data_IF_168525728384
#
_entry.id   IF_168525728384
#
_cell.length_a   1.000
_cell.length_b   1.000
_cell.length_c   1.000
_cell.angle_alpha   90.00
_cell.angle_beta   90.00
_cell.angle_gamma   90.00
#
_symmetry.space_group_name_H-M   'P 1'
#
loop_
_entity.id
_entity.type
_entity.pdbx_description
1 polymer ?
#
# COMPACT_ATOMS: atom_id res chain seq x y z
N UNK A 1 -2.14 12.72 -22.63
CA UNK A 1 -2.88 13.46 -21.75
C UNK A 1 -4.66 13.35 -21.92
N UNK A 2 -5.02 13.73 -21.01
CA UNK A 2 -6.64 13.91 -21.31
C UNK A 2 -6.70 15.46 -20.38
N UNK A 3 -7.11 16.35 -21.15
CA UNK A 3 -7.37 18.02 -20.42
C UNK A 3 -8.37 17.46 -19.79
N UNK A 4 -8.64 18.27 -18.26
CA UNK A 4 -9.48 17.96 -17.29
C UNK A 4 -10.17 19.66 -17.72
N UNK A 5 -9.55 20.21 -18.50
CA UNK A 5 -10.27 21.78 -19.24
C UNK A 5 -10.15 22.49 -18.01
N UNK A 6 -9.72 22.09 -16.76
CA UNK A 6 -9.89 23.12 -15.12
C UNK A 6 -8.78 24.42 -15.16
N UNK A 7 -9.50 25.26 -15.32
CA UNK A 7 -8.28 26.66 -14.72
C UNK A 7 -8.36 27.02 -13.38
N UNK A 8 -6.68 27.17 -12.93
CA UNK A 8 -6.79 27.65 -11.40
C UNK A 8 -5.66 28.66 -11.65
N UNK A 9 -6.05 29.70 -10.58
CA UNK A 9 -4.46 30.54 -10.51
C UNK A 9 -3.76 30.37 -9.26
N UNK A 10 -2.65 30.61 -9.51
CA UNK A 10 -2.04 30.89 -8.08
C UNK A 10 -2.12 31.81 -7.21
N UNK A 11 -2.21 31.40 -5.96
CA UNK A 11 -1.93 32.14 -4.81
C UNK A 11 -0.33 33.01 -5.15
N UNK A 12 -0.59 34.09 -4.14
CA UNK A 12 0.85 34.78 -3.99
C UNK A 12 1.99 34.43 -3.29
N UNK A 13 1.72 33.30 -2.71
CA UNK A 13 2.94 31.86 -2.18
C UNK A 13 3.33 31.09 -3.18
N UNK A 14 2.83 31.14 -4.38
CA UNK A 14 3.19 30.27 -5.22
C UNK A 14 2.27 28.58 -5.45
N UNK A 15 1.00 28.62 -4.62
CA UNK A 15 0.47 27.65 -4.30
C UNK A 15 -0.99 27.14 -5.02
N UNK A 16 -1.09 25.96 -6.10
CA UNK A 16 -1.96 25.75 -6.69
C UNK A 16 -3.15 25.14 -6.16
N UNK A 17 -4.33 25.56 -6.10
CA UNK A 17 -5.57 24.30 -5.82
C UNK A 17 -5.56 23.07 -6.47
N UNK A 18 -5.48 21.81 -5.90
CA UNK A 18 -5.76 20.73 -6.56
C UNK A 18 -7.35 20.19 -6.85
N UNK A 19 -8.21 20.65 -7.87
CA UNK A 19 -9.42 19.85 -7.21
C UNK A 19 -10.71 19.23 -7.10
N UNK A 20 -10.83 19.41 -5.67
CA UNK A 20 -11.85 18.07 -5.00
C UNK A 20 -12.14 16.74 -6.27
N UNK A 21 -12.09 16.61 -7.12
CA UNK A 21 -12.89 15.87 -8.10
C UNK A 21 -11.33 14.92 -8.56
N UNK A 22 -10.07 15.38 -8.84
CA UNK A 22 -8.83 15.57 -9.16
C UNK A 22 -8.22 14.57 -7.98
N UNK A 23 -8.52 14.87 -6.65
CA UNK A 23 -8.25 14.44 -5.62
C UNK A 23 -8.80 13.12 -5.38
N UNK A 24 -10.05 12.86 -5.41
CA UNK A 24 -11.15 12.28 -5.05
C UNK A 24 -10.50 10.67 -6.07
N UNK A 25 -10.40 11.27 -7.42
CA UNK A 25 -10.06 9.74 -8.58
C UNK A 25 -8.50 9.65 -8.23
N UNK A 26 -7.81 10.47 -7.60
CA UNK A 26 -6.46 10.04 -7.96
C UNK A 26 -5.68 9.35 -6.31
N UNK A 27 -7.11 9.46 -5.54
CA UNK A 27 -6.60 9.42 -4.01
C UNK A 27 -5.86 9.86 -3.45
N UNK A 28 -5.89 11.28 -3.86
CA UNK A 28 -5.03 12.22 -2.58
C UNK A 28 -5.81 12.98 -1.36
N UNK A 29 -5.55 12.36 -0.59
CA UNK A 29 -5.80 13.05 0.95
C UNK A 29 -4.87 14.11 0.96
N UNK A 30 -5.51 14.68 2.62
CA UNK A 30 -4.74 16.09 3.10
C UNK A 30 -3.12 15.38 3.77
N UNK A 31 -2.53 16.00 3.28
CA UNK A 31 -0.56 16.04 3.39
C UNK A 31 0.09 14.76 2.70
N UNK A 32 -0.75 14.03 1.57
CA UNK A 32 -0.29 13.41 1.17
C UNK A 32 0.92 14.08 -0.07
N UNK A 33 2.19 13.35 -0.01
CA UNK A 33 3.39 13.76 -0.86
C UNK A 33 3.11 13.73 -2.24
N UNK A 34 3.25 14.51 -2.78
CA UNK A 34 3.37 14.96 -4.16
C UNK A 34 4.91 15.22 -4.87
N UNK A 35 5.42 14.44 -5.82
CA UNK A 35 6.09 14.80 -6.35
C UNK A 35 5.93 15.61 -7.74
N UNK A 36 7.11 16.55 -7.78
CA UNK A 36 6.99 17.76 -8.68
C UNK A 36 7.60 17.53 -9.58
N UNK A 37 7.84 17.16 -10.92
CA UNK A 37 8.64 17.05 -12.18
C UNK A 37 8.17 18.02 -13.01
N UNK A 38 9.37 19.02 -14.25
CA UNK A 38 9.11 19.50 -14.95
C UNK A 38 9.66 19.38 -16.34
N UNK A 39 8.72 19.41 -17.22
CA UNK A 39 9.25 18.66 -18.57
C UNK A 39 10.31 20.21 -19.39
N UNK A 40 10.55 19.40 -20.65
CA UNK A 40 11.66 20.60 -21.36
C UNK A 40 10.63 21.55 -22.21
N UNK A 41 9.40 21.30 -22.11
CA UNK A 41 8.39 22.45 -23.04
C UNK A 41 7.23 23.65 -21.94
N UNK A 42 7.98 23.45 -20.34
CA UNK A 42 7.15 24.00 -19.59
C UNK A 42 6.58 23.75 -18.96
N UNK A 43 6.00 22.32 -19.04
CA UNK A 43 4.21 21.85 -18.50
C UNK A 43 5.29 20.66 -16.97
N UNK A 44 4.51 21.07 -15.92
CA UNK A 44 4.49 20.09 -14.44
C UNK A 44 3.93 19.45 -14.58
N UNK A 45 4.23 18.57 -13.91
CA UNK A 45 3.42 16.92 -14.03
C UNK A 45 3.52 17.08 -12.31
N UNK A 46 2.33 16.64 -11.69
CA UNK A 46 2.35 16.09 -10.36
C UNK A 46 1.84 15.04 -10.29
N UNK A 47 3.11 13.97 -9.76
CA UNK A 47 2.78 12.63 -9.47
C UNK A 47 2.42 12.32 -7.48
N UNK A 48 1.65 11.00 -7.45
CA UNK A 48 1.81 10.68 -5.99
C UNK A 48 3.10 10.20 -5.80
N UNK A 49 3.78 10.84 -4.42
CA UNK A 49 5.17 10.15 -4.12
C UNK A 49 4.43 8.81 -3.08
N UNK A 50 5.06 7.83 -3.63
CA UNK A 50 4.97 6.24 -2.86
C UNK A 50 6.31 5.86 -3.11
N UNK A 51 7.00 6.08 -1.74
CA UNK A 51 8.39 5.35 -1.70
C UNK A 51 8.59 4.16 -1.82
N UNK A 52 7.26 3.12 -1.15
CA UNK A 52 7.32 1.51 -1.52
C UNK A 52 7.28 1.22 -3.28
N UNK A 53 6.48 2.76 -4.09
CA UNK A 53 6.78 2.44 -5.84
C UNK A 53 7.93 2.43 -5.93
N UNK A 54 8.70 2.81 -5.59
CA UNK A 54 10.28 3.28 -5.95
C UNK A 54 10.80 1.91 -5.84
N UNK A 55 10.28 1.55 -4.52
CA UNK A 55 11.08 -0.26 -4.08
C UNK A 55 10.18 -1.11 -4.81
N UNK A 56 9.21 -0.93 -5.66
CA UNK A 56 8.61 -1.93 -6.45
C UNK A 56 9.59 -3.40 -6.74
N UNK A 57 10.65 -3.64 -7.31
CA UNK A 57 11.38 -4.43 -7.43
C UNK A 57 12.21 -4.74 -6.35
N UNK A 58 12.64 -4.30 -4.71
CA UNK A 58 12.82 -4.87 -3.86
C UNK A 58 11.43 -5.45 -3.21
N UNK A 59 10.62 -4.48 -3.03
CA UNK A 59 9.16 -5.37 -2.73
C UNK A 59 8.83 -6.60 -2.78
N UNK A 60 8.87 -6.96 -4.44
CA UNK A 60 8.80 -8.20 -5.31
C UNK A 60 9.86 -8.80 -4.79
N UNK A 61 10.86 -9.12 -4.68
CA UNK A 61 11.87 -10.05 -4.39
C UNK A 61 11.56 -10.41 -2.71
N UNK A 62 10.88 -9.60 -1.66
CA UNK A 62 10.79 -9.66 -0.85
C UNK A 62 9.67 -10.85 -0.48
N UNK A 63 8.73 -10.25 -0.99
CA UNK A 63 7.54 -11.30 -1.28
C UNK A 63 7.74 -12.71 -2.06
N UNK A 64 8.61 -12.82 -3.10
CA UNK A 64 9.14 -14.03 -3.12
C UNK A 64 10.18 -14.41 -2.46
N UNK A 65 11.20 -13.94 -1.79
CA UNK A 65 11.70 -14.70 -0.95
C UNK A 65 10.61 -15.56 0.61
N UNK A 66 9.53 -14.70 0.35
CA UNK A 66 9.31 -15.24 2.34
C UNK A 66 8.16 -16.29 1.79
N UNK A 67 7.37 -15.82 0.02
CA UNK A 67 7.07 -17.15 -0.13
C UNK A 67 7.32 -18.36 -0.54
N UNK A 68 8.77 -18.69 -1.03
CA UNK A 68 9.42 -19.68 -1.15
C UNK A 68 9.44 -19.84 0.67
N UNK A 69 9.45 -19.67 1.23
CA UNK A 69 9.45 -20.63 3.00
C UNK A 69 8.28 -20.83 3.31
N UNK A 70 7.12 -20.01 3.30
CA UNK A 70 5.91 -20.40 3.60
C UNK A 70 4.71 -20.84 2.71
N UNK A 71 3.90 -21.57 2.91
CA UNK A 71 2.71 -21.78 2.17
C UNK A 71 1.26 -20.93 1.84
N UNK A 72 1.85 -19.45 1.70
CA UNK A 72 1.42 -18.51 1.89
C UNK A 72 1.63 -17.17 0.79
N UNK A 73 0.29 -16.73 0.99
CA UNK A 73 0.33 -15.50 0.01
C UNK A 73 0.83 -14.27 0.46
N UNK A 74 1.86 -13.80 0.18
CA UNK A 74 2.95 -13.17 0.35
C UNK A 74 1.70 -11.24 -0.17
N UNK A 75 1.74 -10.05 0.42
CA UNK A 75 1.57 -9.40 -0.85
C UNK A 75 2.40 -7.91 0.35
N UNK A 76 2.76 -7.07 -0.99
CA UNK A 76 3.46 -5.82 0.09
C UNK A 76 2.27 -4.50 -0.65
N UNK A 77 1.48 -3.66 0.43
CA UNK A 77 0.90 -2.68 0.05
C UNK A 77 1.90 -1.10 0.45
N UNK A 78 1.51 -0.27 -0.69
CA UNK A 78 1.83 1.34 -0.37
C UNK A 78 0.41 1.52 0.09
N UNK A 79 0.16 2.97 0.38
CA UNK A 79 -0.92 3.72 1.56
C UNK A 79 -1.98 3.68 0.44
N UNK A 80 -1.88 3.30 -1.07
CA UNK A 80 -3.30 2.92 -2.14
C UNK A 80 -3.79 1.47 -2.30
N UNK A 81 -2.63 0.78 -2.72
CA UNK A 81 -2.69 -0.54 -3.78
C UNK A 81 -1.50 -1.79 -3.42
N UNK A 82 -1.65 -2.66 -3.81
CA UNK A 82 -1.02 -3.67 -3.83
C UNK A 82 -0.03 -3.60 -4.70
N UNK A 83 1.55 -3.31 -4.28
CA UNK A 83 2.70 -3.47 -5.31
C UNK A 83 3.25 -4.60 -5.77
N UNK A 84 3.51 -5.14 -4.49
CA UNK A 84 3.64 -6.61 -5.21
C UNK A 84 2.95 -7.70 -4.02
N UNK A 85 3.27 -8.69 -4.97
CA UNK A 85 2.29 -10.31 -4.29
C UNK A 85 3.01 -11.28 -4.94
N UNK A 86 3.24 -12.86 -4.33
CA UNK A 86 3.78 -13.86 -4.35
C UNK A 86 3.02 -14.76 -3.82
N UNK A 87 3.11 -16.30 -4.01
CA UNK A 87 2.40 -17.56 -3.42
C UNK A 87 1.34 -17.57 -4.46
N UNK A 88 0.22 -18.16 -3.31
CA UNK A 88 -0.93 -19.03 -4.52
C UNK A 88 -2.07 -17.47 -4.42
N UNK A 89 -2.44 -17.38 -5.62
CA UNK A 89 -3.95 -16.64 -6.01
C UNK A 89 -2.92 -15.16 -6.32
N UNK A 90 -1.76 -14.93 -6.20
CA UNK A 90 -0.84 -13.81 -5.77
C UNK A 90 -1.62 -12.87 -7.26
N UNK A 91 -1.42 -13.21 -8.19
CA UNK A 91 -1.91 -12.83 -9.55
C UNK A 91 -3.30 -11.19 -9.15
N UNK A 92 -3.99 -12.46 -8.41
CA UNK A 92 -5.62 -11.40 -8.39
C UNK A 92 -5.71 -10.46 -7.28
N UNK A 93 -4.28 -10.01 -6.49
CA UNK A 93 -3.71 -8.72 -6.04
C UNK A 93 -2.70 -7.84 -6.76
N UNK A 94 -2.43 -7.88 -7.61
CA UNK A 94 -1.57 -7.01 -7.71
C UNK A 94 -2.42 -5.40 -8.76
N UNK A 95 -1.90 -4.48 -7.97
CA UNK A 95 -2.58 -3.57 -8.24
C UNK A 95 -3.96 -3.35 -7.58
N UNK A 96 -4.51 -3.90 -6.83
CA UNK A 96 -5.90 -3.86 -6.41
C UNK A 96 -5.61 -2.71 -5.22
N UNK A 97 -6.99 -1.79 -4.47
CA UNK A 97 -6.87 -0.71 -4.25
C UNK A 97 -7.12 -1.32 -2.52
N UNK A 98 -6.21 -1.33 -1.77
CA UNK A 98 -6.55 -1.19 -0.61
C UNK A 98 -8.37 -0.49 -0.05
N UNK A 99 -8.63 -1.32 0.56
CA UNK A 99 -10.50 -0.86 1.50
C UNK A 99 -9.93 0.02 2.44
N UNK A 100 -11.63 0.70 2.17
CA UNK A 100 -10.96 2.21 3.68
C UNK A 100 -10.74 1.53 5.06
N UNK A 101 -11.34 0.41 5.67
CA UNK A 101 -10.72 -0.10 6.50
C UNK A 101 -9.28 -0.47 6.72
N UNK A 102 -8.80 -0.95 5.70
CA UNK A 102 -7.23 -1.31 5.96
C UNK A 102 -6.36 -0.32 5.61
N UNK A 103 -7.09 0.98 5.08
CA UNK A 103 -6.74 2.37 5.16
C UNK A 103 -6.96 2.74 6.78
N UNK A 104 -7.76 2.55 7.42
CA UNK A 104 -8.02 3.40 8.63
C UNK A 104 -6.88 2.28 9.49
N UNK A 105 -6.50 0.45 9.45
CA UNK A 105 -5.84 0.60 9.81
C UNK A 105 -4.42 0.94 9.93
N UNK A 106 -3.88 1.17 8.80
CA UNK A 106 -2.84 1.92 8.08
C UNK A 106 -2.18 3.27 8.94
N UNK A 107 -3.15 3.66 9.29
CA UNK A 107 -3.50 5.43 9.83
C UNK A 107 -3.14 4.80 11.15
N UNK A 108 -3.90 4.00 11.77
CA UNK A 108 -3.89 3.32 13.53
C UNK A 108 -2.22 2.89 13.90
N UNK A 109 -1.39 2.38 12.45
CA UNK A 109 -0.28 1.72 12.77
C UNK A 109 -0.62 0.02 13.24
N UNK A 110 -1.67 -0.30 13.17
CA UNK A 110 -2.26 -1.88 13.22
C UNK A 110 -1.18 -3.11 12.81
N UNK A 111 -0.82 -3.90 13.60
CA UNK A 111 -0.32 -5.65 13.71
C UNK A 111 -1.43 -6.42 14.05
N UNK A 112 -1.87 -7.15 13.15
CA UNK A 112 -2.89 -7.92 13.86
C UNK A 112 -2.89 -8.91 12.82
N UNK A 113 -3.45 -10.00 13.35
CA UNK A 113 -4.18 -11.56 12.68
C UNK A 113 -5.72 -11.48 12.65
N UNK A 114 -6.07 -11.92 11.65
CA UNK A 114 -7.85 -11.69 11.41
C UNK A 114 -8.12 -12.93 10.64
N UNK A 115 -9.18 -13.97 11.40
CA UNK A 115 -10.06 -14.65 10.81
C UNK A 115 -11.06 -13.85 10.28
N UNK A 116 -11.79 -14.39 8.60
CA UNK A 116 -12.74 -13.86 8.12
C UNK A 116 -14.10 -14.55 8.95
N UNK A 117 -13.79 -15.79 9.52
CA UNK A 117 -15.17 -16.42 10.02
C UNK A 117 -15.17 -15.36 11.80
N UNK A 118 -14.48 -14.34 11.98
CA UNK A 118 -14.47 -13.36 13.05
C UNK A 118 -15.14 -12.20 13.15
N UNK A 119 -15.73 -11.52 14.08
CA UNK A 119 -16.11 -9.96 13.85
C UNK A 119 -15.65 -8.78 13.50
N UNK A 120 -14.40 -9.12 14.27
CA UNK A 120 -13.15 -7.98 13.41
C UNK A 120 -12.49 -8.38 12.32
N UNK A 121 -13.12 -8.88 11.45
CA UNK A 121 -12.19 -9.38 10.28
C UNK A 121 -12.70 -7.96 9.75
N UNK A 122 -11.54 -7.49 8.82
CA UNK A 122 -12.11 -6.95 7.28
C UNK A 122 -11.20 -6.71 5.75
N UNK A 123 -12.10 -6.77 4.78
CA UNK A 123 -11.05 -7.11 3.64
C UNK A 123 -9.73 -5.82 3.82
N UNK A 124 -8.38 -6.98 3.57
CA UNK A 124 -7.77 -5.56 2.57
C UNK A 124 -7.36 -5.30 1.76
N UNK A 125 -8.15 -5.35 0.64
CA UNK A 125 -8.04 -4.35 -0.93
C UNK A 125 -10.00 -4.62 -1.07
N UNK A 126 -10.14 -3.81 -1.99
CA UNK A 126 -11.46 -3.72 -2.66
C UNK A 126 -11.56 -4.97 -3.44
N UNK A 127 -12.81 -5.57 -3.39
CA UNK A 127 -12.90 -7.13 -4.10
C UNK A 127 -12.10 -8.12 -3.76
N UNK A 128 -11.94 -8.05 -2.03
CA UNK A 128 -10.83 -8.93 -1.62
C UNK A 128 -11.12 -10.46 -2.01
N UNK A 129 -10.18 -11.46 -2.21
CA UNK A 129 -10.79 -12.88 -3.01
C UNK A 129 -11.41 -13.34 -1.73
N UNK A 130 -12.28 -13.68 -2.36
CA UNK A 130 -13.59 -15.05 -1.26
C UNK A 130 -12.19 -16.07 -0.65
N UNK A 131 -11.50 -16.42 -1.29
CA UNK A 131 -10.46 -17.77 -0.77
C UNK A 131 -9.37 -17.74 0.31
N UNK A 132 -9.34 -16.49 0.28
CA UNK A 132 -8.49 -16.05 1.68
C UNK A 132 -9.00 -15.94 3.32
N UNK A 133 -9.19 -16.84 4.17
CA UNK A 133 -9.66 -16.88 5.64
C UNK A 133 -9.12 -16.04 6.06
N UNK A 134 -7.56 -16.29 6.34
CA UNK A 134 -7.23 -15.68 7.02
C UNK A 134 -5.74 -14.39 6.84
N UNK A 135 -5.75 -13.41 7.31
CA UNK A 135 -5.21 -12.48 7.17
C UNK A 135 -3.97 -12.14 8.09
N UNK A 136 -2.59 -12.00 8.15
CA UNK A 136 -2.08 -11.20 8.89
C UNK A 136 -1.49 -9.93 8.34
N UNK A 137 -1.50 -8.79 9.08
CA UNK A 137 -0.95 -7.63 7.99
C UNK A 137 0.12 -7.29 9.47
N UNK A 138 1.18 -6.28 8.99
CA UNK A 138 1.82 -5.45 9.88
C UNK A 138 2.47 -4.19 8.94
N UNK A 139 2.25 -3.21 9.71
CA UNK A 139 2.39 -1.76 8.69
C UNK A 139 3.77 -1.59 8.57
N UNK A 140 4.33 -1.10 7.49
CA UNK A 140 5.81 -0.34 6.91
C UNK A 140 5.36 1.01 7.45
N UNK A 141 6.51 1.09 8.89
CA UNK A 141 7.01 2.40 9.30
C UNK A 141 7.97 3.08 9.10
N UNK A 142 8.31 4.42 8.09
CA UNK A 142 9.18 4.66 7.94
C UNK A 142 9.55 6.26 8.03
N UNK A 143 10.33 6.40 8.39
CA UNK A 143 10.58 8.01 9.25
C UNK A 143 9.57 8.84 10.36
N UNK A 144 8.90 7.99 11.35
CA UNK A 144 7.69 7.75 11.54
C UNK A 144 6.16 8.12 10.42
N UNK A 145 6.47 8.02 9.40
CA UNK A 145 5.08 7.84 8.76
C UNK A 145 4.56 6.34 8.24
N UNK A 146 3.67 5.61 8.39
CA UNK A 146 3.20 4.65 8.03
C UNK A 146 2.91 4.40 6.42
N UNK A 147 3.67 3.82 5.75
CA UNK A 147 3.94 3.65 4.28
C UNK A 147 3.42 2.86 3.41
N UNK A 148 2.83 1.68 4.61
CA UNK A 148 2.51 0.77 3.74
C UNK A 148 2.12 -0.43 4.73
N UNK A 149 1.64 -1.33 4.19
CA UNK A 149 1.69 -2.90 4.67
C UNK A 149 3.06 -4.08 4.00
N UNK A 150 3.29 -5.18 4.75
CA UNK A 150 3.18 -6.31 4.84
C UNK A 150 2.18 -7.45 5.25
N UNK A 151 1.53 -8.04 4.29
CA UNK A 151 0.79 -8.96 4.33
C UNK A 151 0.95 -10.40 4.14
N UNK A 152 0.71 -11.20 5.02
CA UNK A 152 0.54 -12.67 4.51
C UNK A 152 -0.89 -13.22 4.90
N UNK A 153 -1.60 -14.14 3.42
CA UNK A 153 -2.64 -14.67 3.79
C UNK A 153 -2.64 -16.05 3.39
N UNK A 154 -3.60 -16.69 4.34
CA UNK A 154 -4.14 -18.29 3.74
C UNK A 154 -5.27 -18.35 3.59
N UNK A 155 -5.28 -19.57 2.80
CA UNK A 155 -6.53 -19.96 2.34
C UNK A 155 -7.57 -20.85 3.82
N UNK A 156 -6.40 -21.70 3.96
CA UNK A 156 -7.02 -22.94 4.90
C UNK A 156 -6.74 -22.60 6.57
N UNK A 157 -4.53 -22.53 6.29
CA UNK A 157 -4.14 -22.40 7.84
C UNK A 157 -4.19 -21.03 8.38
N UNK A 158 -4.54 -21.41 9.71
CA UNK A 158 -5.06 -20.59 10.60
C UNK A 158 -3.12 -19.96 10.82
N UNK A 159 -3.00 -18.58 10.84
CA UNK A 159 -1.95 -18.09 10.88
C UNK A 159 -1.83 -17.80 12.46
N UNK A 160 -0.44 -17.99 13.00
CA UNK A 160 0.22 -17.81 14.06
C UNK A 160 1.12 -16.88 14.44
N UNK A 161 1.46 -16.80 16.19
CA UNK A 161 2.78 -16.15 15.98
C UNK A 161 4.42 -16.05 15.49
N UNK A 162 4.03 -17.19 14.08
CA UNK A 162 5.50 -17.64 13.72
C UNK A 162 5.36 -16.41 12.04
N UNK A 163 4.13 -16.61 11.64
CA UNK A 163 3.66 -16.35 10.67
C UNK A 163 3.72 -14.29 10.88
N UNK A 164 2.99 -14.07 11.94
CA UNK A 164 3.30 -12.33 12.67
C UNK A 164 4.65 -12.22 12.70
N UNK A 165 5.15 -12.81 12.88
CA UNK A 165 6.85 -12.30 13.49
C UNK A 165 7.53 -12.06 12.31
N UNK A 166 7.16 -13.01 11.35
CA UNK A 166 7.95 -12.54 9.49
C UNK A 166 7.14 -11.82 9.41
N UNK A 167 6.00 -11.35 8.91
CA UNK A 167 5.36 -10.10 8.74
C UNK A 167 5.87 -8.99 9.11
N UNK A 168 6.21 -8.86 10.35
CA UNK A 168 7.03 -7.39 11.47
C UNK A 168 7.92 -7.35 10.79
N UNK A 169 9.33 -8.45 10.91
CA UNK A 169 10.70 -8.65 10.32
C UNK A 169 10.41 -7.89 9.13
N UNK A 170 9.98 -8.24 8.12
CA UNK A 170 9.93 -8.00 6.90
C UNK A 170 9.18 -6.31 6.80
N UNK A 171 8.10 -5.80 7.68
CA UNK A 171 7.83 -4.60 7.62
C UNK A 171 8.81 -3.81 7.91
N UNK A 172 9.87 -3.69 9.45
CA UNK A 172 10.39 -3.39 10.09
C UNK A 172 12.09 -3.40 8.91
N UNK A 173 12.10 -4.21 8.06
CA UNK A 173 13.24 -4.49 7.10
C UNK A 173 13.13 -3.34 6.03
N UNK A 174 11.68 -3.13 5.58
CA UNK A 174 11.25 -2.29 4.21
C UNK A 174 11.04 -0.92 5.03
N UNK A 175 10.91 -0.87 6.18
CA UNK A 175 10.85 0.96 7.05
C UNK A 175 12.27 1.28 6.55
N UNK A 176 13.35 0.54 7.50
CA UNK A 176 14.52 0.76 7.53
C UNK A 176 14.98 0.90 6.27
N UNK A 177 15.04 0.25 4.89
CA UNK A 177 15.42 0.93 3.62
C UNK A 177 14.82 1.95 3.00
N UNK A 178 13.71 2.40 3.47
CA UNK A 178 12.76 3.32 2.99
C UNK A 178 13.55 4.82 3.62
N UNK A 179 14.50 4.76 4.73
CA UNK A 179 14.86 5.48 5.63
C UNK A 179 16.66 5.77 5.46
N UNK A 180 17.01 4.59 4.44
CA UNK A 180 18.44 4.69 4.18
C UNK A 180 18.74 5.58 2.75
#
# INVERSE_FOLDING_TARGET
MKATGIIRRIDDLGRIVIPKEIRKTMHIRESDPLEIFTERDGDIILKKYSPIGELGNSAKLYAESIAAQIPHTICICDQDCVIAAAGPNAKKLIGKLLDEKAEEALIDRKHILMDREKEDFFPLILDFPEVFRYVCLSTIIAESEAVGFVCILSIEDELDDQEFKIAKIASDFLGKQLEA
#
